data_IF_356002569937
#
_entry.id   IF_356002569937
#
_cell.length_a   1.000
_cell.length_b   1.000
_cell.length_c   1.000
_cell.angle_alpha   90.00
_cell.angle_beta   90.00
_cell.angle_gamma   90.00
#
_symmetry.space_group_name_H-M   'P 1'
#
loop_
_entity.id
_entity.type
_entity.pdbx_description
1 polymer ?
#
# COMPACT_ATOMS: atom_id res chain seq x y z
N UNK A 1 -29.66 -5.44 -23.58
CA UNK A 1 -29.10 -6.73 -23.61
C UNK A 1 -28.29 -6.46 -22.81
N UNK A 2 -28.33 -8.24 -22.00
CA UNK A 2 -27.49 -8.06 -20.08
C UNK A 2 -25.78 -8.53 -20.94
N UNK A 3 -25.13 -7.27 -20.07
CA UNK A 3 -23.46 -7.66 -20.64
C UNK A 3 -23.55 -8.72 -19.26
N UNK A 4 -23.56 -10.18 -19.83
CA UNK A 4 -23.58 -11.13 -18.60
C UNK A 4 -22.06 -10.61 -18.25
N UNK A 5 -22.48 -10.53 -16.98
CA UNK A 5 -21.34 -10.56 -16.30
C UNK A 5 -20.27 -12.00 -16.07
N UNK A 6 -19.48 -12.12 -16.63
CA UNK A 6 -18.99 -13.27 -16.43
C UNK A 6 -18.32 -13.87 -15.06
N UNK A 7 -18.96 -14.46 -14.19
CA UNK A 7 -18.89 -14.83 -12.95
C UNK A 7 -17.53 -15.45 -12.80
N UNK A 8 -16.74 -15.12 -12.50
CA UNK A 8 -14.88 -15.66 -11.50
C UNK A 8 -15.39 -16.96 -11.28
N UNK A 9 -15.21 -17.93 -11.23
CA UNK A 9 -14.49 -19.62 -10.73
C UNK A 9 -14.46 -19.15 -9.13
N UNK A 10 -13.61 -18.00 -8.38
CA UNK A 10 -13.99 -17.83 -7.59
C UNK A 10 -14.99 -17.43 -6.59
N UNK A 11 -15.76 -16.83 -6.90
CA UNK A 11 -17.26 -16.34 -6.63
C UNK A 11 -18.30 -16.95 -6.77
N UNK A 12 -17.79 -18.11 -7.09
CA UNK A 12 -18.44 -18.84 -7.41
C UNK A 12 -18.57 -20.03 -5.91
N UNK A 13 -17.24 -20.75 -6.05
CA UNK A 13 -16.59 -20.99 -4.71
C UNK A 13 -16.79 -20.37 -3.33
N UNK A 14 -16.85 -19.16 -3.35
CA UNK A 14 -17.32 -18.49 -1.89
C UNK A 14 -18.44 -18.63 -1.88
N UNK A 15 -19.75 -18.36 -2.86
CA UNK A 15 -20.70 -18.30 -2.90
C UNK A 15 -21.61 -19.99 -2.21
N UNK A 16 -20.63 -21.07 -2.82
CA UNK A 16 -21.01 -22.43 -2.34
C UNK A 16 -20.32 -22.67 -0.68
N UNK A 17 -19.09 -22.24 -0.71
CA UNK A 17 -18.97 -22.40 0.78
C UNK A 17 -19.61 -21.44 1.45
N UNK A 18 -20.33 -20.30 1.53
CA UNK A 18 -20.91 -19.61 2.31
C UNK A 18 -22.90 -20.47 2.17
N UNK A 19 -22.93 -20.98 1.37
CA UNK A 19 -24.54 -21.78 1.28
C UNK A 19 -24.41 -23.29 2.01
N UNK A 20 -23.07 -24.50 1.82
CA UNK A 20 -23.21 -24.92 2.46
C UNK A 20 -23.04 -24.89 4.10
N UNK A 21 -22.06 -23.47 4.47
CA UNK A 21 -22.14 -23.35 5.64
C UNK A 21 -22.91 -22.85 6.48
N UNK A 22 -24.17 -22.76 5.95
CA UNK A 22 -25.56 -21.81 6.30
C UNK A 22 -26.60 -23.28 6.43
N UNK A 23 -26.14 -24.29 6.15
CA UNK A 23 -26.85 -25.63 6.13
C UNK A 23 -26.63 -26.39 7.12
N UNK A 24 -25.53 -25.79 7.79
CA UNK A 24 -24.79 -26.63 9.11
C UNK A 24 -25.11 -25.95 10.53
N UNK A 25 -25.42 -27.60 11.26
CA UNK A 25 -25.52 -26.59 12.41
C UNK A 25 -24.31 -26.37 13.57
N UNK A 26 -23.71 -25.27 12.93
CA UNK A 26 -22.45 -24.55 13.57
C UNK A 26 -22.50 -23.29 13.80
N UNK A 27 -21.43 -22.76 14.40
CA UNK A 27 -21.63 -21.34 14.54
C UNK A 27 -20.70 -20.91 13.23
N UNK A 28 -20.98 -19.38 12.82
CA UNK A 28 -19.94 -19.46 11.64
C UNK A 28 -19.70 -17.64 11.78
N UNK A 29 -18.54 -17.36 11.40
CA UNK A 29 -18.13 -16.12 11.41
C UNK A 29 -17.36 -15.91 10.29
N UNK A 30 -18.27 -14.96 9.58
CA UNK A 30 -17.66 -13.84 8.29
C UNK A 30 -17.08 -13.14 8.44
N UNK A 31 -15.49 -12.94 8.63
CA UNK A 31 -14.85 -11.86 8.56
C UNK A 31 -14.28 -10.87 7.33
N UNK A 32 -14.56 -9.89 6.83
CA UNK A 32 -14.76 -9.37 5.70
C UNK A 32 -13.93 -7.87 5.81
N UNK A 33 -13.55 -7.53 4.31
CA UNK A 33 -13.05 -5.85 4.69
C UNK A 33 -14.08 -4.90 4.91
N UNK A 34 -13.85 -3.87 5.32
CA UNK A 34 -14.38 -2.62 4.95
C UNK A 34 -15.90 -2.83 4.20
N UNK A 35 -17.24 -2.31 4.70
CA UNK A 35 -18.04 -2.16 3.88
C UNK A 35 -19.11 -1.50 4.50
N UNK A 36 -19.68 -0.17 4.14
CA UNK A 36 -19.94 0.38 4.69
C UNK A 36 -21.68 0.56 4.58
N UNK A 37 -22.49 0.12 5.95
CA UNK A 37 -23.62 -0.78 5.77
C UNK A 37 -24.57 0.74 6.45
N UNK A 38 -24.24 2.04 6.83
CA UNK A 38 -24.42 2.94 7.40
C UNK A 38 -25.49 3.88 6.99
N UNK A 39 -25.13 4.23 5.79
CA UNK A 39 -26.16 4.70 4.51
C UNK A 39 -26.71 4.14 2.98
N UNK A 40 -27.55 4.16 3.05
CA UNK A 40 -28.66 3.22 1.88
C UNK A 40 -28.37 4.20 0.53
N UNK A 41 -27.84 5.42 0.42
CA UNK A 41 -27.39 5.74 -0.37
C UNK A 41 -25.85 5.99 -0.48
N UNK A 42 -24.91 5.84 -0.30
CA UNK A 42 -23.41 5.30 -0.50
C UNK A 42 -23.18 4.39 -1.55
N UNK A 43 -22.71 4.51 -2.34
CA UNK A 43 -21.84 3.77 -3.49
C UNK A 43 -21.26 2.77 -3.43
N UNK A 44 -21.79 2.34 -1.89
CA UNK A 44 -21.02 1.01 -1.17
C UNK A 44 -21.93 -0.29 -1.03
N UNK A 45 -23.26 0.83 -0.75
CA UNK A 45 -24.56 -0.05 -0.24
C UNK A 45 -25.15 -0.99 -1.28
N UNK A 46 -25.23 -2.77 -0.73
CA UNK A 46 -25.68 -2.80 -1.30
C UNK A 46 -27.31 -3.62 -0.97
N UNK A 47 -28.31 -3.54 -1.63
CA UNK A 47 -29.51 -4.06 -1.06
C UNK A 47 -29.80 -5.88 -0.48
N UNK A 48 -29.30 -6.10 -1.81
CA UNK A 48 -28.81 -7.76 -1.85
C UNK A 48 -28.50 -8.77 -0.90
N UNK A 49 -27.16 -7.47 0.04
CA UNK A 49 -26.29 -8.21 0.59
C UNK A 49 -26.67 -8.27 2.19
N UNK A 50 -27.69 -6.35 2.37
CA UNK A 50 -28.80 -6.55 3.70
C UNK A 50 -29.72 -7.75 3.39
N UNK A 51 -30.10 -7.91 2.96
CA UNK A 51 -31.11 -8.54 2.58
C UNK A 51 -30.87 -9.98 3.08
N UNK A 52 -29.82 -10.33 2.21
CA UNK A 52 -29.20 -11.96 3.06
C UNK A 52 -28.83 -11.93 4.07
N UNK A 53 -28.43 -10.91 4.52
CA UNK A 53 -27.29 -10.87 6.52
C UNK A 53 -29.22 -11.12 7.26
N UNK A 54 -29.96 -10.14 6.60
CA UNK A 54 -31.13 -10.38 7.45
C UNK A 54 -32.17 -11.80 7.30
N UNK A 55 -31.93 -12.10 6.46
CA UNK A 55 -32.24 -13.87 5.90
C UNK A 55 -31.86 -14.65 6.44
N UNK A 56 -30.82 -14.28 6.53
CA UNK A 56 -30.04 -15.80 7.67
C UNK A 56 -29.66 -15.67 9.16
N UNK A 57 -30.58 -14.21 9.37
CA UNK A 57 -30.03 -14.05 11.04
C UNK A 57 -28.86 -13.77 11.74
N UNK A 58 -28.10 -13.44 10.16
CA UNK A 58 -26.42 -12.85 10.50
C UNK A 58 -26.30 -11.60 11.34
N UNK A 59 -25.74 -11.79 12.41
CA UNK A 59 -25.40 -9.97 13.14
C UNK A 59 -24.12 -9.33 12.52
N UNK A 60 -24.08 -8.59 12.61
CA UNK A 60 -23.26 -7.69 11.56
C UNK A 60 -22.48 -7.01 13.06
N UNK A 61 -21.21 -7.22 12.84
CA UNK A 61 -20.27 -6.49 13.91
C UNK A 61 -19.29 -5.15 13.13
N UNK A 62 -20.00 -4.06 13.46
CA UNK A 62 -19.42 -2.94 12.44
C UNK A 62 -18.17 -2.51 13.41
N UNK A 63 -17.03 -2.72 13.24
CA UNK A 63 -16.18 -1.97 13.96
C UNK A 63 -15.28 -0.96 13.16
N UNK A 64 -15.66 -0.26 11.46
CA UNK A 64 -15.24 0.80 11.29
C UNK A 64 -15.62 2.03 11.71
N UNK A 65 -16.23 2.42 12.48
CA UNK A 65 -16.36 3.46 13.37
C UNK A 65 -15.38 3.44 14.52
N UNK A 66 -14.80 2.56 14.77
CA UNK A 66 -13.33 3.01 15.29
C UNK A 66 -12.11 2.88 14.59
N UNK A 67 -11.96 4.35 14.20
CA UNK A 67 -10.70 4.75 14.20
C UNK A 67 -9.70 4.62 15.05
N UNK A 68 -8.85 3.52 14.76
CA UNK A 68 -7.65 3.00 16.01
C UNK A 68 -6.65 4.10 15.24
N UNK A 69 -6.11 4.80 14.27
CA UNK A 69 -5.33 5.60 13.77
C UNK A 69 -6.40 7.46 13.05
N UNK A 70 -5.41 8.12 13.31
CA UNK A 70 -6.03 9.44 12.58
C UNK A 70 -5.00 9.18 11.74
N UNK A 71 -6.08 9.28 10.06
CA UNK A 71 -5.52 9.54 8.95
C UNK A 71 -5.91 10.68 8.52
N UNK A 72 -4.85 11.50 7.81
CA UNK A 72 -4.86 12.89 7.33
C UNK A 72 -4.53 12.47 5.88
N UNK A 73 -5.84 13.16 5.13
CA UNK A 73 -5.24 13.14 3.12
C UNK A 73 -5.10 14.56 2.62
N UNK A 74 -3.74 13.99 1.83
CA UNK A 74 -3.27 15.13 1.92
C UNK A 74 -3.61 15.18 -0.32
N UNK A 75 -4.37 15.57 -1.21
CA UNK A 75 -4.33 15.83 -2.26
C UNK A 75 -3.53 16.88 -2.69
N UNK A 76 -2.30 16.78 -3.48
CA UNK A 76 -1.33 17.86 -4.13
C UNK A 76 -1.64 17.94 -5.11
N UNK A 77 -2.58 17.45 -5.79
CA UNK A 77 -2.59 17.45 -7.25
C UNK A 77 -3.31 18.64 -7.49
N UNK A 78 -2.80 19.74 -8.55
CA UNK A 78 -2.97 21.14 -9.16
C UNK A 78 -3.16 21.98 -7.75
N UNK A 79 -2.52 21.82 -6.72
CA UNK A 79 -2.79 22.84 -5.67
C UNK A 79 -1.45 23.72 -6.21
N UNK A 80 -1.62 25.19 -5.48
CA UNK A 80 -0.71 25.81 -6.00
C UNK A 80 0.34 26.35 -4.46
N UNK A 81 -0.72 25.85 -3.46
CA UNK A 81 0.22 26.14 -1.73
C UNK A 81 1.18 25.34 -1.87
N UNK A 82 2.49 26.39 -1.18
CA UNK A 82 3.90 25.66 -1.12
C UNK A 82 3.79 25.20 0.37
N UNK A 83 2.80 25.51 1.39
CA UNK A 83 3.14 24.87 2.58
C UNK A 83 1.59 23.99 2.63
N UNK A 84 1.91 22.87 3.40
CA UNK A 84 0.83 21.93 4.25
C UNK A 84 1.43 21.82 5.51
N UNK A 85 0.71 22.09 6.36
CA UNK A 85 0.63 21.55 7.90
C UNK A 85 -0.20 20.24 8.20
N UNK A 86 0.03 19.24 8.37
CA UNK A 86 -1.03 17.86 8.94
C UNK A 86 -0.67 18.16 10.61
N UNK A 87 -1.92 18.21 11.37
CA UNK A 87 -2.30 18.38 12.71
C UNK A 87 -1.00 17.49 13.60
N UNK A 88 -0.29 16.31 13.12
CA UNK A 88 0.74 16.30 14.05
C UNK A 88 2.48 16.82 13.69
N UNK A 89 2.08 17.72 13.55
CA UNK A 89 3.52 18.74 13.04
C UNK A 89 4.26 18.52 11.89
N UNK A 90 3.59 17.83 11.09
CA UNK A 90 4.52 17.37 9.38
C UNK A 90 4.19 18.37 9.05
N UNK A 91 4.95 19.07 8.48
CA UNK A 91 4.88 20.27 7.44
C UNK A 91 5.51 19.64 6.17
N UNK A 92 4.19 20.24 4.71
CA UNK A 92 5.38 19.79 3.75
C UNK A 92 5.53 21.00 2.75
N UNK A 93 6.84 21.49 2.32
CA UNK A 93 7.27 22.87 1.33
C UNK A 93 7.75 22.51 -0.03
N UNK A 94 6.79 22.66 -0.62
CA UNK A 94 6.90 21.84 -1.89
C UNK A 94 7.59 23.23 -3.29
N UNK A 95 9.01 22.77 -3.86
CA UNK A 95 9.66 23.74 -4.33
C UNK A 95 9.39 23.60 -5.82
N UNK A 96 8.07 22.70 -6.41
CA UNK A 96 8.03 22.90 -7.87
C UNK A 96 6.44 21.79 -8.23
N UNK A 97 6.12 22.13 -9.04
CA UNK A 97 5.02 21.66 -9.66
C UNK A 97 4.92 20.29 -10.19
N UNK A 98 6.43 19.91 -10.36
CA UNK A 98 6.65 18.80 -11.15
C UNK A 98 6.59 17.61 -9.66
N UNK A 99 6.10 16.49 -10.37
CA UNK A 99 6.02 15.15 -9.69
C UNK A 99 7.42 14.70 -9.46
N UNK A 100 8.14 14.67 -9.85
CA UNK A 100 9.67 14.45 -9.78
C UNK A 100 10.12 14.88 -8.00
N UNK A 101 10.24 16.68 -8.59
CA UNK A 101 10.40 17.29 -7.39
C UNK A 101 9.64 17.07 -6.45
N UNK A 102 8.52 17.35 -6.05
CA UNK A 102 7.67 16.90 -5.53
C UNK A 102 7.81 16.02 -4.70
N UNK A 103 8.05 14.53 -5.14
CA UNK A 103 8.39 13.63 -4.17
C UNK A 103 9.89 13.40 -3.45
N UNK A 104 10.45 14.46 -4.18
CA UNK A 104 12.12 14.71 -3.43
C UNK A 104 11.35 15.40 -2.19
N UNK A 105 10.46 16.52 -2.51
CA UNK A 105 10.41 17.22 -1.15
C UNK A 105 9.58 16.56 -0.17
N UNK A 106 9.13 16.07 -0.45
CA UNK A 106 7.84 15.29 0.25
C UNK A 106 8.86 13.93 1.29
N UNK A 107 9.89 13.72 0.46
CA UNK A 107 11.14 12.40 0.98
C UNK A 107 11.74 13.23 2.57
N UNK A 108 12.00 14.61 1.53
CA UNK A 108 13.19 15.32 2.70
C UNK A 108 11.96 15.50 3.87
N UNK A 109 10.83 16.27 4.06
CA UNK A 109 10.08 16.48 4.80
C UNK A 109 9.60 15.16 5.95
N UNK A 110 9.96 13.94 5.25
CA UNK A 110 9.65 12.83 6.30
C UNK A 110 11.21 12.27 7.22
N UNK A 111 12.25 12.88 6.10
CA UNK A 111 13.15 12.11 6.65
C UNK A 111 13.77 13.17 7.75
N UNK A 112 12.99 14.51 7.94
CA UNK A 112 13.25 15.60 8.69
C UNK A 112 12.87 15.16 9.89
N UNK A 113 11.61 14.51 9.94
CA UNK A 113 10.88 13.72 11.46
C UNK A 113 11.47 12.59 11.71
N UNK A 114 12.40 12.18 10.99
CA UNK A 114 12.86 10.27 10.93
C UNK A 114 11.43 9.45 11.03
N UNK A 115 10.69 9.93 10.29
CA UNK A 115 9.25 8.68 9.84
C UNK A 115 9.74 8.31 8.47
N UNK A 116 9.20 7.12 8.38
CA UNK A 116 9.24 5.85 7.08
C UNK A 116 8.21 6.41 6.17
N UNK A 117 8.19 6.31 5.18
CA UNK A 117 6.82 5.69 3.52
C UNK A 117 7.39 4.77 2.93
N UNK A 118 5.67 4.49 2.71
CA UNK A 118 5.65 3.56 1.17
C UNK A 118 5.51 4.11 0.32
N UNK A 119 6.12 4.46 -0.71
CA UNK A 119 6.06 5.20 -2.36
C UNK A 119 5.17 4.04 -3.26
N UNK A 120 3.36 4.50 -2.90
CA UNK A 120 3.35 3.67 -4.73
C UNK A 120 3.49 3.99 -5.71
N UNK A 121 3.75 2.90 -6.70
CA UNK A 121 3.53 3.39 -7.83
C UNK A 121 3.12 2.52 -8.33
N UNK A 122 2.14 2.48 -9.25
CA UNK A 122 1.34 1.66 -11.00
C UNK A 122 2.00 0.53 -11.36
N UNK A 123 3.42 0.99 -11.47
CA UNK A 123 4.03 -0.37 -12.72
C UNK A 123 5.52 -0.13 -12.27
N UNK A 124 6.04 -1.79 -12.58
CA UNK A 124 7.46 -2.15 -12.00
C UNK A 124 8.13 -0.84 -12.72
N UNK A 125 8.25 -0.81 -14.02
CA UNK A 125 8.98 0.84 -14.26
C UNK A 125 9.09 1.38 -13.81
N UNK A 126 7.87 2.21 -13.01
CA UNK A 126 8.16 3.63 -12.06
C UNK A 126 9.41 3.29 -10.93
N UNK A 127 8.36 1.94 -10.09
CA UNK A 127 9.43 1.77 -8.99
C UNK A 127 10.84 1.68 -9.17
N UNK A 128 11.25 1.15 -10.50
CA UNK A 128 12.65 1.28 -10.49
C UNK A 128 13.01 2.85 -11.18
N UNK A 129 12.40 3.95 -11.88
CA UNK A 129 12.62 5.11 -11.81
C UNK A 129 12.70 5.88 -10.86
N UNK A 130 11.48 6.00 -10.34
CA UNK A 130 11.93 6.70 -8.98
C UNK A 130 12.61 6.41 -7.74
N UNK A 131 12.92 4.99 -7.87
CA UNK A 131 13.98 4.62 -6.78
C UNK A 131 15.28 4.95 -7.24
N UNK A 132 15.96 5.10 -8.38
CA UNK A 132 17.20 5.74 -9.15
C UNK A 132 16.72 7.12 -9.06
N UNK A 133 15.83 7.99 -8.90
CA UNK A 133 15.34 9.22 -9.01
C UNK A 133 15.96 9.96 -7.26
N UNK A 134 15.66 8.99 -6.43
CA UNK A 134 15.66 9.51 -4.96
C UNK A 134 16.99 9.23 -4.57
N UNK A 135 17.59 7.84 -5.56
CA UNK A 135 18.93 7.84 -5.20
C UNK A 135 19.96 8.71 -5.87
N UNK A 136 19.79 9.71 -6.86
CA UNK A 136 20.46 10.70 -7.51
C UNK A 136 20.55 11.98 -6.87
N UNK A 137 19.07 11.95 -6.01
CA UNK A 137 18.97 12.91 -5.28
C UNK A 137 19.85 13.19 -4.10
N UNK A 138 20.45 12.46 -3.58
CA UNK A 138 21.50 12.36 -2.82
C UNK A 138 20.59 12.74 -1.18
N UNK A 139 19.31 12.48 -1.07
CA UNK A 139 18.94 12.31 0.47
C UNK A 139 19.44 11.45 0.81
N UNK A 140 19.61 10.79 0.46
CA UNK A 140 19.48 9.26 2.04
C UNK A 140 21.29 8.32 1.53
N UNK A 141 22.43 9.94 1.12
CA UNK A 141 23.30 9.63 1.36
C UNK A 141 24.09 9.34 2.79
N UNK A 142 25.02 8.27 3.18
CA UNK A 142 25.37 8.24 3.82
C UNK A 142 24.19 6.90 5.04
N UNK A 143 23.65 6.41 4.31
CA UNK A 143 22.49 5.08 5.43
C UNK A 143 23.16 4.32 5.51
N UNK A 144 23.24 4.11 7.24
CA UNK A 144 23.84 2.86 8.03
C UNK A 144 23.08 1.33 7.77
N UNK A 145 23.94 0.86 7.07
CA UNK A 145 23.76 -0.58 6.36
C UNK A 145 24.10 -1.93 6.77
N UNK A 146 24.98 -1.65 7.80
CA UNK A 146 25.65 -2.19 9.16
C UNK A 146 24.75 -3.58 9.55
N UNK A 147 23.61 -2.59 9.60
CA UNK A 147 22.54 -3.91 10.35
C UNK A 147 22.04 -4.97 9.32
N UNK A 148 22.45 -5.17 8.00
CA UNK A 148 21.73 -5.60 6.79
C UNK A 148 23.06 -5.78 5.58
N UNK A 149 23.97 -5.83 6.47
CA UNK A 149 25.07 -5.74 5.23
C UNK A 149 25.30 -7.60 4.53
N UNK A 150 25.14 -8.45 5.19
CA UNK A 150 24.64 -9.70 5.08
C UNK A 150 23.87 -10.12 3.57
N UNK A 151 22.72 -9.36 3.98
CA UNK A 151 21.64 -9.51 2.98
C UNK A 151 21.98 -8.82 1.61
N UNK A 152 22.49 -7.59 1.65
CA UNK A 152 22.74 -7.02 0.87
C UNK A 152 23.59 -7.51 0.20
N UNK A 153 24.70 -8.40 0.44
CA UNK A 153 26.33 -8.78 -0.05
C UNK A 153 25.75 -10.50 -0.63
N UNK A 154 24.26 -11.43 0.34
CA UNK A 154 23.96 -12.21 -0.44
C UNK A 154 23.07 -12.04 -1.83
N UNK A 155 22.71 -10.81 -1.42
CA UNK A 155 21.87 -10.40 -2.93
C UNK A 155 22.41 -10.43 -4.23
N UNK A 156 23.48 -9.43 -3.94
CA UNK A 156 24.72 -9.11 -4.74
C UNK A 156 25.48 -10.28 -5.50
N UNK A 157 25.82 -10.97 -4.86
CA UNK A 157 26.25 -12.41 -5.24
C UNK A 157 25.39 -13.61 -5.92
N UNK A 158 24.15 -13.48 -5.80
CA UNK A 158 23.04 -14.73 -6.43
C UNK A 158 22.15 -13.40 -7.73
N UNK A 159 22.13 -12.40 -8.04
CA UNK A 159 22.03 -11.78 -8.67
C UNK A 159 23.12 -10.58 -9.81
N UNK A 160 22.45 -10.06 -10.35
CA UNK A 160 23.05 -9.34 -11.42
C UNK A 160 23.82 -7.87 -10.35
N UNK A 161 24.79 -7.63 -10.28
CA UNK A 161 25.83 -6.59 -9.50
C UNK A 161 24.64 -5.17 -10.14
N UNK A 162 24.54 -4.99 -11.31
CA UNK A 162 23.47 -3.84 -11.76
C UNK A 162 21.92 -3.90 -11.69
N UNK A 163 21.90 -5.06 -10.90
CA UNK A 163 20.22 -4.96 -9.94
C UNK A 163 20.22 -3.33 -9.48
N UNK A 164 19.30 -2.72 -9.72
CA UNK A 164 18.85 -1.55 -9.03
C UNK A 164 18.38 -1.53 -7.60
N UNK A 165 17.98 -2.87 -7.41
CA UNK A 165 17.77 -3.22 -5.96
C UNK A 165 18.74 -2.63 -5.23
N UNK A 166 20.10 -3.27 -5.23
CA UNK A 166 21.32 -3.74 -4.57
C UNK A 166 21.74 -2.17 -4.29
N UNK A 167 21.47 -1.06 -5.48
CA UNK A 167 21.63 0.38 -4.85
C UNK A 167 20.90 0.81 -3.85
N UNK A 168 19.61 0.45 -4.02
CA UNK A 168 18.57 0.91 -3.36
C UNK A 168 18.99 0.51 -2.13
N UNK A 169 19.43 -0.66 -1.49
CA UNK A 169 19.34 -0.86 -0.06
C UNK A 169 20.59 -0.38 0.25
N UNK A 170 21.89 -0.05 -0.34
CA UNK A 170 22.78 0.62 -0.04
C UNK A 170 22.03 1.80 0.51
N UNK A 171 21.23 2.43 -0.18
CA UNK A 171 20.83 3.89 -0.01
C UNK A 171 18.88 3.97 1.53
N UNK A 172 19.35 2.45 1.72
CA UNK A 172 18.03 2.60 2.65
C UNK A 172 16.94 2.91 1.95
N UNK A 173 16.77 2.32 1.05
CA UNK A 173 15.00 2.39 -0.30
C UNK A 173 15.04 0.70 0.07
N UNK A 174 13.66 -0.01 0.07
CA UNK A 174 13.22 -1.17 0.01
C UNK A 174 12.56 -0.78 -1.49
N UNK A 175 12.57 -2.32 -1.94
CA UNK A 175 11.79 -2.33 -3.39
C UNK A 175 10.37 -3.47 -3.39
N UNK A 176 9.32 -3.37 -3.50
CA UNK A 176 8.54 -4.67 -3.57
C UNK A 176 7.80 -4.44 -4.85
N UNK A 177 7.76 -5.51 -5.57
CA UNK A 177 6.90 -6.30 -6.88
C UNK A 177 6.93 -7.43 -6.20
N UNK A 178 5.76 -8.16 -7.48
CA UNK A 178 5.82 -9.45 -7.94
C UNK A 178 7.05 -10.39 -8.87
N UNK A 179 7.94 -9.20 -9.55
CA UNK A 179 9.21 -10.10 -10.32
C UNK A 179 10.47 -9.98 -9.05
N UNK A 180 10.32 -9.97 -7.78
CA UNK A 180 10.96 -9.94 -6.80
C UNK A 180 10.92 -11.38 -6.13
N UNK A 181 12.16 -12.53 -6.20
CA UNK A 181 11.55 -13.46 -5.25
C UNK A 181 11.14 -13.36 -3.73
N UNK A 182 9.99 -14.63 -3.50
CA UNK A 182 9.17 -14.25 -2.10
C UNK A 182 10.13 -13.80 -0.95
N UNK A 183 11.51 -14.40 -1.02
CA UNK A 183 11.96 -14.42 0.34
C UNK A 183 12.62 -13.08 0.84
N UNK A 184 13.16 -12.80 -0.53
CA UNK A 184 13.56 -10.90 -0.69
C UNK A 184 12.68 -10.07 -0.42
N UNK A 185 11.35 -10.23 -1.21
CA UNK A 185 10.46 -9.28 -0.37
C UNK A 185 10.02 -9.81 0.82
N UNK A 186 10.04 -10.62 1.85
CA UNK A 186 9.78 -11.24 2.78
C UNK A 186 10.67 -10.06 3.43
N UNK A 187 12.33 -10.03 3.35
CA UNK A 187 13.27 -9.60 4.26
C UNK A 187 13.31 -8.06 4.12
N UNK A 188 13.19 -7.76 3.03
CA UNK A 188 12.90 -6.02 2.42
C UNK A 188 11.68 -5.29 3.49
N UNK A 189 10.17 -6.26 3.65
CA UNK A 189 9.49 -5.93 4.14
C UNK A 189 10.05 -5.32 6.42
N UNK A 190 11.00 -6.75 6.48
CA UNK A 190 11.10 -6.79 7.96
C UNK A 190 12.28 -5.78 7.75
N UNK A 191 13.25 -5.18 7.03
CA UNK A 191 14.32 -4.38 7.46
C UNK A 191 13.05 -3.28 7.69
N UNK A 192 12.36 -3.02 6.56
CA UNK A 192 10.96 -1.14 6.65
C UNK A 192 10.99 -1.87 8.17
N UNK A 193 9.49 -2.64 8.12
CA UNK A 193 9.50 -2.84 9.60
C UNK A 193 10.21 -2.79 11.09
N UNK A 194 11.31 -3.04 10.74
CA UNK A 194 12.77 -2.72 11.97
C UNK A 194 13.17 -1.77 12.08
N UNK A 195 12.45 -0.29 10.99
CA UNK A 195 13.00 1.32 9.99
C UNK A 195 14.85 0.89 9.71
N UNK A 196 15.42 0.00 9.96
CA UNK A 196 16.19 0.15 8.84
C UNK A 196 16.24 0.33 7.79
N UNK A 197 14.69 0.31 6.81
CA UNK A 197 14.81 1.06 5.69
C UNK A 197 13.82 2.14 5.75
N UNK A 198 14.25 3.55 5.28
CA UNK A 198 12.86 4.95 5.62
C UNK A 198 12.19 4.60 4.41
N UNK A 199 12.47 4.02 3.44
CA UNK A 199 11.68 4.34 2.22
C UNK A 199 10.87 2.82 1.51
N UNK A 200 9.65 2.56 1.27
CA UNK A 200 9.81 1.42 0.41
C UNK A 200 8.88 1.73 -0.79
N UNK A 201 9.39 1.38 -1.65
CA UNK A 201 8.60 1.73 -3.47
C UNK A 201 8.01 0.18 -3.37
N UNK A 202 6.64 0.74 -3.57
CA UNK A 202 6.13 -0.78 -3.93
C UNK A 202 4.80 -0.51 -5.42
N UNK A 203 4.53 -2.11 -5.68
CA UNK A 203 3.08 -1.88 -6.82
C UNK A 203 2.12 -2.18 -5.30
N UNK A 204 0.95 -3.02 -6.08
CA UNK A 204 -0.20 -3.14 -5.38
C UNK A 204 -0.20 -4.17 -4.50
N UNK A 205 1.37 -5.18 -4.79
CA UNK A 205 1.86 -6.78 -4.21
C UNK A 205 1.95 -6.08 -2.74
N UNK A 206 2.34 -5.35 -2.24
CA UNK A 206 2.23 -5.04 -0.75
C UNK A 206 1.16 -4.74 -0.27
N UNK A 207 -0.07 -4.73 -0.58
CA UNK A 207 -1.50 -4.51 -0.16
C UNK A 207 -2.05 -6.06 0.10
N UNK A 208 -1.27 -6.92 -0.58
CA UNK A 208 -1.96 -8.54 -0.26
C UNK A 208 -0.96 -9.05 0.67
N UNK A 209 -1.67 -8.61 2.20
CA UNK A 209 -1.75 -9.90 3.59
C UNK A 209 -0.23 -9.54 3.90
N UNK A 210 0.54 -8.07 3.39
CA UNK A 210 1.62 -7.45 4.42
C UNK A 210 0.95 -6.66 5.42
N UNK A 211 1.72 -6.44 6.76
CA UNK A 211 1.14 -5.68 7.68
C UNK A 211 2.77 -4.80 8.06
N UNK A 212 2.37 -3.57 7.33
CA UNK A 212 3.59 -2.56 7.35
C UNK A 212 3.84 -1.56 8.72
N UNK A 213 4.65 -1.19 8.83
CA UNK A 213 4.97 -0.02 10.22
C UNK A 213 4.76 1.13 9.90
N UNK A 214 4.62 1.32 7.90
CA UNK A 214 4.45 2.64 7.35
C UNK A 214 3.85 3.50 8.14
N UNK A 215 4.36 5.15 8.50
CA UNK A 215 3.63 6.18 8.60
C UNK A 215 2.89 6.77 7.71
N UNK A 216 3.48 6.80 6.47
CA UNK A 216 3.42 7.49 6.06
C UNK A 216 3.06 6.94 4.22
N UNK A 217 2.22 7.18 3.31
CA UNK A 217 1.61 6.47 2.04
C UNK A 217 1.87 7.69 1.47
N UNK A 218 2.98 7.64 0.06
CA UNK A 218 2.80 8.44 -0.92
C UNK A 218 2.22 7.71 -2.26
N UNK A 219 0.59 8.40 -2.94
CA UNK A 219 0.27 7.60 -3.90
C UNK A 219 1.25 8.38 -5.00
N UNK A 220 1.70 7.82 -6.02
CA UNK A 220 1.99 8.66 -7.03
C UNK A 220 1.05 8.62 -8.45
N UNK A 221 0.35 7.99 -8.18
CA UNK A 221 -0.56 7.66 -9.42
C UNK A 221 -1.67 6.62 -8.61
N UNK A 222 -3.36 6.86 -8.51
CA UNK A 222 -4.54 6.17 -8.39
C UNK A 222 -4.81 5.53 -9.75
N UNK A 223 -3.96 4.63 -10.20
CA UNK A 223 -3.84 3.68 -11.42
C UNK A 223 -2.87 2.66 -10.52
N UNK A 224 -4.35 1.46 -11.00
CA UNK A 224 -3.36 0.28 -10.66
C UNK A 224 -3.01 -0.80 -12.59
N UNK A 225 -2.02 0.04 -13.25
CA UNK A 225 -2.13 -0.75 -14.28
C UNK A 225 -2.68 0.31 -15.34
N UNK A 226 -3.63 0.11 -16.08
CA UNK A 226 -4.60 0.97 -16.79
C UNK A 226 -5.63 0.74 -16.26
N UNK A 227 -6.06 0.45 -14.98
CA UNK A 227 -7.42 0.53 -14.40
C UNK A 227 -7.36 1.46 -13.46
N UNK A 228 -7.99 1.96 -12.73
CA UNK A 228 -8.06 2.79 -11.28
C UNK A 228 -8.01 1.54 -10.43
N UNK A 229 -7.46 2.27 -9.38
CA UNK A 229 -6.88 1.84 -7.74
C UNK A 229 -8.35 1.77 -7.56
N UNK A 230 -8.91 0.13 -7.17
CA UNK A 230 -10.24 0.42 -6.24
C UNK A 230 -9.70 0.62 -4.91
N UNK A 231 -10.81 0.85 -4.19
CA UNK A 231 -10.67 1.61 -2.39
C UNK A 231 -10.11 -0.31 -1.97
N UNK A 232 -10.17 -1.53 -2.57
CA UNK A 232 -9.86 -2.61 -1.65
C UNK A 232 -8.34 -2.92 -2.13
N UNK A 233 -7.58 -1.76 -3.29
CA UNK A 233 -6.50 -2.31 -3.75
C UNK A 233 -5.61 -1.25 -2.59
N UNK A 234 -6.49 0.05 -1.85
CA UNK A 234 -5.82 1.03 -1.26
C UNK A 234 -5.65 0.85 0.03
N UNK A 235 -6.23 -0.50 0.09
CA UNK A 235 -6.00 -0.52 2.06
C UNK A 235 -4.67 -0.86 2.67
#
# INVERSE_FOLDING_TARGET
IDEQVKENERDIAYRLAVHYSLQGDVDILFAGPYIDFSKPNSPNYNDSFSSFLNQNKIELLDYNAFEIVNKNYINIVGKSDTHFNVEDGLSFKFSSKNKDRLLIDIIRSIKEIKDNAIIYCPLIRQVVSYSKKIINSQLLVNHDTSQYAEFIEHVTRRFDVKWTLIDALKNGIGIHHGLIPKYIQKEIVSLFNNKQLSILLSTTTITEGVNTSAKNLVVIDSMKGDKPLKKFDAK
#
